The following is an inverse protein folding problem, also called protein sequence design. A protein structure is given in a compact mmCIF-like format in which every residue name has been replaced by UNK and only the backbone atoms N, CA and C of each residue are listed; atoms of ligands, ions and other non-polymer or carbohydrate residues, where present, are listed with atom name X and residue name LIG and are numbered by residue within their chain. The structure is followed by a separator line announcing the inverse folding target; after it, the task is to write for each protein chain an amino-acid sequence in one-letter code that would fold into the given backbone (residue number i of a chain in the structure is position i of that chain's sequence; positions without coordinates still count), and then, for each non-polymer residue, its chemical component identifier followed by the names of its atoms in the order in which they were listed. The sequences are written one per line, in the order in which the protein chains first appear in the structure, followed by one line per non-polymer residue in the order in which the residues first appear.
data_IF_313561048306
#
_entry.id   IF_313561048306
#
_cell.length_a   1.000
_cell.length_b   1.000
_cell.length_c   1.000
_cell.angle_alpha   90.00
_cell.angle_beta   90.00
_cell.angle_gamma   90.00
#
_symmetry.space_group_name_H-M   'P 1'
#
loop_
_entity.id
_entity.type
_entity.pdbx_description
1 polymer ?
#
# COMPACT_ATOMS: atom_id res chain seq x y z
N UNK A 1 30.32 -14.90 22.88
CA UNK A 1 30.20 -14.01 22.04
C UNK A 1 29.11 -13.94 20.84
N UNK A 2 28.20 -14.40 21.62
CA UNK A 2 26.72 -14.48 20.82
C UNK A 2 25.51 -14.09 20.71
N UNK A 3 25.45 -13.05 22.24
CA UNK A 3 24.03 -12.36 22.88
C UNK A 3 23.99 -11.19 21.79
N UNK A 4 25.19 -9.94 21.28
CA UNK A 4 25.08 -8.85 20.27
C UNK A 4 24.92 -9.56 19.14
N UNK A 5 25.31 -10.45 18.51
CA UNK A 5 24.68 -11.19 17.00
C UNK A 5 23.69 -11.65 16.65
N UNK A 6 23.07 -12.24 17.87
CA UNK A 6 21.25 -12.76 17.95
C UNK A 6 20.48 -11.19 17.46
N UNK A 7 20.64 -10.13 18.99
CA UNK A 7 20.11 -8.92 18.93
C UNK A 7 20.07 -8.00 17.74
N UNK A 8 21.20 -8.18 16.97
CA UNK A 8 21.44 -7.67 15.84
C UNK A 8 20.53 -7.96 14.76
N UNK A 9 20.13 -9.44 14.42
CA UNK A 9 19.79 -9.98 13.30
C UNK A 9 18.17 -9.46 13.85
N UNK A 10 17.79 -9.59 15.03
CA UNK A 10 15.97 -9.48 15.28
C UNK A 10 15.95 -8.21 15.39
N UNK A 11 16.81 -7.12 15.21
CA UNK A 11 16.46 -5.95 15.22
C UNK A 11 16.72 -5.41 13.62
N UNK A 12 17.22 -6.26 12.91
CA UNK A 12 17.06 -6.26 11.43
C UNK A 12 16.12 -6.82 10.58
N UNK A 13 15.48 -7.72 11.39
CA UNK A 13 14.18 -8.39 11.07
C UNK A 13 12.74 -7.59 11.33
N UNK A 14 13.03 -7.25 12.53
CA UNK A 14 12.06 -6.15 12.97
C UNK A 14 12.25 -5.12 12.22
N UNK A 15 13.21 -3.99 11.82
CA UNK A 15 13.46 -2.70 10.70
C UNK A 15 12.90 -3.45 9.34
N UNK A 16 12.91 -4.75 8.81
CA UNK A 16 12.51 -5.25 7.91
C UNK A 16 10.97 -5.31 7.70
N UNK A 17 10.70 -5.71 8.52
CA UNK A 17 8.98 -5.81 8.62
C UNK A 17 8.44 -4.56 9.26
N UNK A 18 8.89 -3.70 9.59
CA UNK A 18 8.31 -2.33 9.82
C UNK A 18 8.26 -1.76 8.52
N UNK A 19 9.08 -1.85 7.93
CA UNK A 19 9.10 -1.10 6.61
C UNK A 19 8.47 -1.80 5.56
N UNK A 20 8.11 -3.34 5.59
CA UNK A 20 7.29 -3.97 4.57
C UNK A 20 5.50 -3.90 5.09
N UNK A 21 5.61 -3.51 6.30
CA UNK A 21 4.09 -2.92 6.79
C UNK A 21 3.87 -1.60 6.34
N UNK A 22 4.76 -0.84 6.32
CA UNK A 22 5.12 0.66 5.72
C UNK A 22 4.38 0.59 4.28
N UNK A 23 5.10 -0.01 4.29
CA UNK A 23 5.18 -0.26 2.12
C UNK A 23 3.72 -0.45 1.71
N UNK A 24 2.81 -1.59 2.63
CA UNK A 24 1.77 -2.15 2.25
C UNK A 24 0.89 -1.38 3.22
N UNK A 25 0.83 -0.58 3.93
CA UNK A 25 -0.08 0.61 3.82
C UNK A 25 -0.35 1.70 3.28
N UNK A 26 0.83 1.81 2.48
CA UNK A 26 0.83 3.23 1.49
C UNK A 26 0.34 2.58 0.02
N UNK A 27 0.29 1.86 0.25
CA UNK A 27 -0.10 0.79 -0.79
C UNK A 27 -2.13 0.72 -0.79
N UNK A 28 -2.54 0.16 0.29
CA UNK A 28 -3.91 0.37 0.98
C UNK A 28 -4.56 1.45 0.84
N UNK A 29 -4.18 2.70 1.19
CA UNK A 29 -3.97 3.93 1.27
C UNK A 29 -4.44 4.28 -0.14
N UNK A 30 -3.48 4.25 -0.80
CA UNK A 30 -3.57 4.67 -2.29
C UNK A 30 -4.59 3.59 -2.99
N UNK A 31 -5.21 2.77 -2.87
CA UNK A 31 -6.19 2.48 -3.59
C UNK A 31 -7.60 2.49 -2.39
N UNK A 32 -7.89 2.44 -1.20
CA UNK A 32 -8.36 2.91 -0.99
C UNK A 32 -9.09 4.36 -1.08
N UNK A 33 -8.16 5.15 -1.58
CA UNK A 33 -8.50 6.67 -2.08
C UNK A 33 -9.22 6.74 -3.65
N UNK A 34 -8.26 6.27 -4.44
CA UNK A 34 -8.53 5.52 -5.37
C UNK A 34 -10.45 5.28 -5.84
N UNK A 35 -10.60 3.96 -4.88
CA UNK A 35 -11.56 3.71 -4.80
C UNK A 35 -12.97 3.96 -4.35
N UNK A 36 -12.73 4.98 -3.35
CA UNK A 36 -13.43 5.77 -2.65
C UNK A 36 -13.99 7.05 -3.77
N UNK A 37 -13.42 7.24 -4.39
CA UNK A 37 -13.70 8.69 -5.15
C UNK A 37 -14.11 7.71 -6.94
N UNK A 38 -13.22 6.54 -7.09
CA UNK A 38 -13.97 6.15 -8.38
C UNK A 38 -15.19 5.62 -8.83
N UNK A 39 -15.73 5.30 -7.15
CA UNK A 39 -16.84 4.51 -6.91
C UNK A 39 -18.22 5.44 -6.51
N UNK A 40 -17.73 6.98 -6.72
CA UNK A 40 -18.76 7.63 -5.57
C UNK A 40 -19.07 7.36 -4.45
N UNK A 41 -18.54 6.62 -3.69
CA UNK A 41 -18.21 6.97 -1.92
C UNK A 41 -18.42 7.76 -1.72
N UNK A 42 -17.53 8.61 -2.11
CA UNK A 42 -17.41 10.33 -1.69
C UNK A 42 -17.24 10.88 -3.05
N UNK A 43 -18.12 11.92 -2.91
CA UNK A 43 -18.15 12.83 -3.90
C UNK A 43 -16.59 13.82 -4.35
N UNK A 44 -16.22 13.52 -6.06
CA UNK A 44 -15.04 13.68 -6.21
C UNK A 44 -14.89 14.93 -6.43
N UNK A 45 -16.06 16.20 -6.88
CA UNK A 45 -16.40 17.09 -7.04
C UNK A 45 -16.52 17.89 -5.82
N UNK A 46 -16.67 17.73 -4.49
CA UNK A 46 -16.24 18.22 -3.38
C UNK A 46 -14.71 18.24 -2.90
N UNK A 47 -13.94 17.67 -3.46
CA UNK A 47 -12.15 17.88 -4.17
C UNK A 47 -12.02 19.39 -4.17
N UNK A 48 -10.93 20.53 -3.17
CA UNK A 48 -10.93 21.46 -2.85
C UNK A 48 -9.76 21.74 -3.48
N UNK A 49 -8.97 21.94 -4.96
CA UNK A 49 -7.75 21.52 -4.97
C UNK A 49 -6.95 23.47 -5.07
N UNK A 50 -5.23 22.65 -4.37
CA UNK A 50 -4.43 23.84 -4.65
C UNK A 50 -4.20 23.57 -5.74
N UNK A 51 -3.48 25.18 -6.06
CA UNK A 51 -3.18 26.12 -7.25
C UNK A 51 -2.16 25.36 -7.85
N UNK A 52 -1.38 24.30 -6.99
CA UNK A 52 -0.12 23.38 -7.89
C UNK A 52 -0.67 22.27 -8.36
N UNK A 53 -2.17 21.98 -7.90
CA UNK A 53 -2.96 20.67 -8.85
C UNK A 53 -2.60 18.99 -8.05
N UNK A 54 -1.90 19.55 -6.71
CA UNK A 54 -1.21 18.42 -6.66
C UNK A 54 -1.43 18.49 -4.83
N UNK A 55 -2.06 19.05 -4.40
CA UNK A 55 -2.71 18.96 -2.81
C UNK A 55 -4.34 19.41 -2.96
N UNK A 56 -4.65 18.73 -2.15
CA UNK A 56 -6.45 18.81 -2.32
C UNK A 56 -6.72 18.83 -0.92
N UNK A 57 -7.97 19.20 -0.47
CA UNK A 57 -8.65 19.31 0.89
C UNK A 57 -10.19 18.64 0.49
N UNK A 58 -10.68 17.49 1.16
CA UNK A 58 -11.68 17.29 1.36
C UNK A 58 -12.76 17.19 2.62
N UNK A 59 -13.99 18.10 2.30
CA UNK A 59 -14.59 18.23 3.93
C UNK A 59 -15.48 16.92 4.06
N UNK A 60 -15.55 17.08 5.68
CA UNK A 60 -16.23 16.01 6.36
C UNK A 60 -16.99 16.44 7.24
N UNK A 61 -18.20 16.89 6.42
CA UNK A 61 -19.26 17.70 6.84
C UNK A 61 -19.69 17.25 8.15
N UNK A 62 -20.13 16.13 8.26
CA UNK A 62 -20.66 15.30 9.30
C UNK A 62 -19.98 15.43 10.55
N UNK A 63 -18.65 15.52 10.44
CA UNK A 63 -17.80 15.45 11.72
C UNK A 63 -17.09 16.78 11.89
N UNK A 64 -17.05 17.99 11.14
CA UNK A 64 -16.77 19.18 10.89
C UNK A 64 -15.08 19.07 10.77
N UNK A 65 -14.71 17.70 9.70
CA UNK A 65 -13.38 17.73 9.67
C UNK A 65 -12.80 17.93 8.67
N UNK A 66 -11.63 18.09 7.81
CA UNK A 66 -11.42 18.05 6.66
C UNK A 66 -10.12 17.06 6.42
N UNK A 67 -10.23 16.11 5.32
CA UNK A 67 -8.99 15.60 5.09
C UNK A 67 -7.94 16.51 4.07
N UNK A 68 -6.47 16.40 4.24
CA UNK A 68 -5.88 16.89 3.12
C UNK A 68 -4.92 16.26 2.74
N UNK A 69 -4.65 15.86 1.41
CA UNK A 69 -4.01 15.35 0.77
C UNK A 69 -3.00 16.07 0.63
N UNK A 70 -1.56 15.72 0.69
CA UNK A 70 -0.10 16.00 0.39
C UNK A 70 0.06 15.93 -0.80
N UNK A 71 0.02 14.84 -1.30
CA UNK A 71 0.11 14.76 -3.04
C UNK A 71 -0.95 13.65 -3.53
N UNK A 72 -2.05 14.19 -3.93
CA UNK A 72 -3.37 14.02 -4.37
C UNK A 72 -3.11 14.09 -6.46
N UNK A 73 -3.52 13.19 -7.21
CA UNK A 73 -3.06 13.21 -8.82
C UNK A 73 -4.40 12.74 -9.15
N UNK A 74 -4.95 13.22 -10.57
CA UNK A 74 -6.19 13.29 -11.32
C UNK A 74 -5.08 12.15 -12.15
N UNK A 75 -5.83 10.85 -12.13
CA UNK A 75 -5.09 9.60 -13.22
C UNK A 75 -6.09 9.85 -14.10
N UNK A 76 -5.96 9.04 -15.29
CA UNK A 76 -7.04 8.38 -16.21
C UNK A 76 -8.45 7.83 -15.72
N UNK A 77 -9.44 8.16 -16.96
CA UNK A 77 -10.68 7.93 -16.56
C UNK A 77 -11.16 7.95 -15.10
N UNK A 78 -11.13 9.62 -15.03
CA UNK A 78 -11.67 10.49 -13.70
C UNK A 78 -10.82 9.63 -12.33
N UNK A 79 -10.03 8.98 -12.14
CA UNK A 79 -9.51 8.27 -11.30
C UNK A 79 -8.69 9.36 -10.26
N UNK A 80 -8.35 8.95 -9.10
CA UNK A 80 -7.47 9.69 -8.52
C UNK A 80 -6.24 8.86 -7.98
N UNK A 81 -5.02 9.44 -7.68
CA UNK A 81 -3.85 8.77 -7.30
C UNK A 81 -3.25 9.76 -6.23
N UNK A 82 -3.83 8.90 -4.76
CA UNK A 82 -2.35 9.46 -3.85
C UNK A 82 -1.68 9.07 -3.84
N UNK A 83 -0.56 10.33 -3.78
CA UNK A 83 0.93 9.44 -3.58
C UNK A 83 1.82 10.07 -2.85
N UNK A 84 1.10 11.09 -1.90
CA UNK A 84 1.45 11.79 -0.07
C UNK A 84 1.11 10.77 0.96
N UNK A 85 1.10 11.97 2.18
CA UNK A 85 0.32 11.40 3.35
C UNK A 85 -1.23 11.88 2.91
N UNK A 86 -2.08 11.57 3.74
CA UNK A 86 -3.01 11.84 4.09
C UNK A 86 -3.43 12.19 5.68
N UNK A 87 -3.92 13.45 5.68
CA UNK A 87 -3.89 14.42 7.20
C UNK A 87 -5.19 14.95 7.44
N UNK A 88 -5.66 14.48 8.62
CA UNK A 88 -7.11 14.94 9.37
C UNK A 88 -6.52 16.43 10.15
N UNK A 89 -7.52 17.28 9.48
CA UNK A 89 -7.74 19.01 10.59
C UNK A 89 -8.86 18.71 10.87
N UNK A 90 -9.23 19.17 12.43
CA UNK A 90 -10.04 19.28 12.96
C UNK A 90 -10.40 20.52 12.79
N UNK A 91 -11.77 20.70 14.04
CA UNK A 91 -11.88 22.08 14.17
C UNK A 91 -10.99 22.86 15.00
N UNK A 92 -10.00 22.32 15.67
CA UNK A 92 -9.18 23.20 16.37
C UNK A 92 -8.02 23.83 15.43
N UNK A 93 -7.91 23.35 14.57
CA UNK A 93 -6.75 23.09 13.33
C UNK A 93 -5.86 22.18 13.95
N UNK A 94 -6.35 21.08 14.46
CA UNK A 94 -5.09 20.42 14.85
C UNK A 94 -4.86 19.43 14.06
N UNK A 95 -3.42 18.80 13.82
CA UNK A 95 -3.41 18.09 12.68
C UNK A 95 -3.30 16.65 12.95
N UNK A 96 -3.55 15.39 12.21
CA UNK A 96 -3.33 14.23 12.75
C UNK A 96 -3.07 13.29 11.13
N UNK A 97 -1.97 12.68 11.14
CA UNK A 97 -1.71 12.08 10.09
C UNK A 97 -2.24 10.41 10.04
N UNK A 98 -2.76 9.89 9.13
CA UNK A 98 -3.23 8.77 8.66
C UNK A 98 -2.68 8.04 8.27
N UNK A 99 -1.83 7.10 8.53
CA UNK A 99 -0.83 6.34 8.36
C UNK A 99 -1.28 4.30 8.35
N UNK A 100 -2.96 4.56 8.70
CA UNK A 100 -3.57 3.53 8.45
C UNK A 100 -4.73 3.18 7.75
N UNK A 101 -4.87 2.22 6.72
CA UNK A 101 -6.19 2.43 5.97
C UNK A 101 -7.32 2.27 7.07
N UNK A 102 -7.66 1.32 8.06
CA UNK A 102 -8.62 1.29 9.12
C UNK A 102 -8.86 3.17 9.35
N UNK A 103 -7.98 3.42 9.88
CA UNK A 103 -8.27 4.75 10.43
C UNK A 103 -8.59 5.55 9.37
N UNK A 104 -8.55 5.79 7.86
CA UNK A 104 -8.89 6.62 6.97
C UNK A 104 -10.66 5.75 6.92
N UNK A 105 -10.72 4.57 7.02
CA UNK A 105 -12.18 4.41 6.42
C UNK A 105 -13.30 4.89 7.91
N UNK A 106 -12.78 4.68 8.92
CA UNK A 106 -13.39 5.26 10.12
C UNK A 106 -13.31 6.49 9.95
N UNK A 107 -12.34 7.35 9.70
CA UNK A 107 -12.73 8.61 9.17
C UNK A 107 -13.80 9.82 8.16
N UNK A 108 -13.86 8.42 7.38
CA UNK A 108 -14.64 8.84 6.27
C UNK A 108 -16.12 8.13 6.44
N UNK A 109 -16.40 7.58 7.00
CA UNK A 109 -17.43 6.43 7.40
C UNK A 109 -18.53 7.59 7.40
N UNK A 110 -18.54 8.88 7.99
CA UNK A 110 -19.93 9.46 8.47
C UNK A 110 -20.13 9.94 6.83
N UNK A 111 -19.68 10.29 6.25
CA UNK A 111 -19.64 11.40 4.83
C UNK A 111 -19.18 10.09 4.11
N UNK A 112 -19.74 8.71 4.09
CA UNK A 112 -20.30 8.01 3.18
C UNK A 112 -21.30 8.52 1.97
N UNK A 113 -21.46 8.27 0.50
CA UNK A 113 -22.69 8.19 0.37
C UNK A 113 -23.86 7.00 0.47
N UNK A 114 -23.14 6.28 1.01
CA UNK A 114 -24.03 5.21 1.21
C UNK A 114 -23.89 4.84 3.05
N UNK A 115 -25.19 4.50 3.35
CA UNK A 115 -25.23 3.99 4.87
C UNK A 115 -24.66 2.36 4.78
N UNK A 116 -23.59 2.16 5.60
CA UNK A 116 -23.24 0.62 5.77
C UNK A 116 -24.02 0.25 6.87
N UNK A 117 -24.55 -1.41 6.29
CA UNK A 117 -24.96 -1.93 6.91
C UNK A 117 -24.96 -2.26 8.36
N UNK A 118 -25.47 -2.88 9.59
CA UNK A 118 -25.49 -2.20 10.95
C UNK A 118 -24.10 -2.89 11.59
N UNK A 119 -23.52 -3.84 10.66
CA UNK A 119 -22.08 -4.71 11.12
C UNK A 119 -21.07 -4.62 9.94
N UNK A 120 -21.91 -3.99 8.70
CA UNK A 120 -20.84 -3.63 7.53
C UNK A 120 -19.17 -3.23 7.36
N UNK A 121 -19.64 -1.74 7.98
CA UNK A 121 -18.16 -1.11 9.29
C UNK A 121 -17.30 -2.39 9.25
N UNK A 122 -17.65 -2.89 10.49
CA UNK A 122 -16.99 -3.54 10.88
C UNK A 122 -15.92 -4.69 10.37
N UNK A 123 -17.19 -5.35 9.07
CA UNK A 123 -16.43 -6.55 8.68
C UNK A 123 -15.46 -6.19 7.57
N UNK A 124 -16.32 -4.21 7.21
CA UNK A 124 -15.10 -3.72 6.09
C UNK A 124 -13.75 -4.02 6.71
N UNK A 125 -13.40 -2.94 7.85
CA UNK A 125 -12.12 -2.65 8.82
C UNK A 125 -11.20 -4.09 8.64
N UNK A 126 -11.70 -5.17 8.93
CA UNK A 126 -11.38 -6.86 9.50
C UNK A 126 -10.79 -7.24 8.24
N UNK A 127 -11.93 -7.13 6.59
CA UNK A 127 -11.17 -7.38 5.58
C UNK A 127 -10.25 -6.56 5.10
N UNK A 128 -10.06 -5.53 5.19
CA UNK A 128 -8.93 -4.69 5.30
C UNK A 128 -7.86 -4.83 5.75
N UNK A 129 -7.99 -5.49 7.13
CA UNK A 129 -6.78 -5.43 7.87
C UNK A 129 -6.25 -6.97 7.47
N UNK A 130 -6.96 -7.81 7.06
CA UNK A 130 -6.75 -9.14 6.60
C UNK A 130 -5.70 -8.69 4.81
N UNK A 131 -6.50 -8.37 4.60
CA UNK A 131 -5.81 -7.87 3.03
C UNK A 131 -4.35 -6.98 2.88
N UNK A 132 -4.27 -6.73 3.93
CA UNK A 132 -2.70 -5.89 4.50
C UNK A 132 -2.41 -6.97 5.38
N UNK A 133 -2.28 -7.71 6.04
CA UNK A 133 -1.41 -9.02 6.62
C UNK A 133 -0.85 -9.92 5.16
N UNK A 134 -2.20 -10.42 4.12
CA UNK A 134 -1.78 -10.82 2.83
C UNK A 134 -0.95 -10.18 2.17
N UNK A 135 -0.90 -9.03 2.07
CA UNK A 135 0.42 -7.73 1.39
C UNK A 135 1.75 -8.28 1.83
N UNK A 136 1.69 -7.82 2.98
CA UNK A 136 2.97 -8.33 3.56
C UNK A 136 3.79 -9.54 3.55
N UNK A 137 3.18 -10.56 4.05
CA UNK A 137 3.02 -11.86 3.42
C UNK A 137 3.74 -12.02 1.89
N UNK A 138 3.21 -11.79 1.17
CA UNK A 138 3.37 -11.74 0.02
C UNK A 138 4.52 -10.99 -0.79
N UNK A 139 4.91 -9.84 0.04
CA UNK A 139 6.43 -8.68 -0.12
C UNK A 139 7.37 -9.56 0.18
N UNK A 140 6.93 -10.23 1.77
CA UNK A 140 8.17 -10.72 2.42
C UNK A 140 8.27 -12.20 1.84
N UNK A 141 7.56 -12.62 1.49
CA UNK A 141 7.76 -13.87 0.07
C UNK A 141 8.40 -13.44 -1.08
N UNK A 142 8.28 -12.30 -1.72
CA UNK A 142 8.88 -11.87 -3.06
C UNK A 142 10.22 -11.83 -2.96
N UNK A 143 10.75 -11.00 -2.02
CA UNK A 143 12.40 -10.76 -1.18
C UNK A 143 12.47 -12.11 -1.27
N UNK A 144 11.95 -12.69 -0.39
CA UNK A 144 13.01 -13.79 0.10
C UNK A 144 13.58 -14.99 -1.35
N UNK A 145 12.05 -14.74 -2.04
CA UNK A 145 12.50 -15.31 -3.28
C UNK A 145 13.34 -15.09 -4.23
N UNK A 146 13.39 -13.76 -4.50
CA UNK A 146 14.23 -12.48 -5.10
C UNK A 146 15.59 -12.78 -4.51
N UNK A 147 16.39 -13.12 -3.55
CA UNK A 147 17.14 -13.30 -2.79
C UNK A 147 17.75 -14.60 -2.91
N UNK A 148 17.11 -15.79 -3.10
CA UNK A 148 17.32 -17.25 -3.27
C UNK A 148 17.50 -17.50 -4.77
N UNK A 149 16.48 -16.31 -5.70
CA UNK A 149 17.14 -16.55 -6.92
C UNK A 149 18.73 -15.25 -7.40
N UNK A 150 18.77 -15.25 -6.91
CA UNK A 150 20.16 -14.34 -6.97
C UNK A 150 21.51 -14.63 -6.41
N UNK A 151 20.85 -15.95 -5.41
CA UNK A 151 22.32 -16.87 -5.01
C UNK A 151 22.23 -17.97 -6.01
N UNK A 152 21.27 -18.43 -7.00
CA UNK A 152 21.09 -19.66 -7.84
C UNK A 152 22.17 -18.89 -8.86
N UNK A 153 21.71 -17.46 -9.39
CA UNK A 153 22.78 -16.64 -10.50
C UNK A 153 24.17 -16.71 -10.20
N UNK A 154 24.38 -16.43 -9.16
CA UNK A 154 25.51 -16.06 -8.82
C UNK A 154 26.67 -17.51 -8.64
N UNK A 155 25.77 -18.87 -7.79
CA UNK A 155 26.81 -20.09 -7.81
C UNK A 155 26.31 -20.47 -8.86
N UNK A 156 25.58 -19.93 -10.25
CA UNK A 156 25.87 -20.94 -11.38
C UNK A 156 26.86 -19.93 -12.39
N UNK A 157 27.25 -18.70 -11.76
CA UNK A 157 28.66 -18.13 -12.55
C UNK A 157 27.67 -17.24 -13.64
N UNK A 158 26.51 -17.07 -13.63
CA UNK A 158 25.53 -16.62 -14.52
C UNK A 158 25.86 -15.13 -14.69
N UNK A 159 25.80 -14.11 -15.98
CA UNK A 159 26.22 -12.87 -15.58
C UNK A 159 24.37 -11.76 -15.30
N UNK A 160 23.70 -12.76 -15.65
CA UNK A 160 22.30 -11.99 -15.05
C UNK A 160 21.21 -13.52 -15.28
N UNK A 161 19.82 -12.64 -14.54
CA UNK A 161 18.40 -13.66 -14.91
C UNK A 161 18.32 -14.30 -16.11
N UNK A 162 18.50 -13.46 -17.18
CA UNK A 162 18.15 -14.06 -18.28
C UNK A 162 19.01 -15.29 -19.06
N UNK A 163 19.91 -15.02 -18.83
CA UNK A 163 21.51 -15.99 -18.74
C UNK A 163 21.28 -17.21 -17.86
N UNK A 164 20.71 -17.28 -16.83
CA UNK A 164 20.32 -18.11 -15.60
C UNK A 164 19.32 -19.10 -16.19
N UNK A 165 18.15 -18.38 -16.89
CA UNK A 165 17.31 -18.81 -17.46
C UNK A 165 17.37 -19.79 -18.31
N UNK A 166 18.00 -19.32 -19.37
CA UNK A 166 18.35 -19.85 -20.49
C UNK A 166 19.47 -21.19 -20.51
N UNK A 167 20.22 -20.82 -19.65
CA UNK A 167 21.32 -22.05 -19.52
C UNK A 167 21.21 -23.22 -18.20
N UNK A 168 20.28 -22.85 -17.05
CA UNK A 168 20.23 -23.59 -16.33
C UNK A 168 18.34 -23.84 -15.87
N UNK A 169 17.73 -23.57 -16.93
CA UNK A 169 16.39 -24.34 -16.68
C UNK A 169 15.25 -24.98 -18.12
N UNK A 170 15.02 -25.98 -18.19
CA UNK A 170 13.92 -26.32 -18.94
C UNK A 170 13.46 -25.38 -19.72
N UNK A 171 12.80 -25.09 -21.02
CA UNK A 171 12.14 -24.30 -21.14
C UNK A 171 10.90 -23.78 -20.62
N UNK A 172 10.17 -24.96 -20.15
CA UNK A 172 8.75 -24.74 -19.19
C UNK A 172 8.77 -24.32 -18.04
N UNK A 173 10.08 -24.42 -17.05
CA UNK A 173 10.39 -23.81 -16.27
C UNK A 173 11.11 -22.44 -16.22
N UNK A 174 11.53 -22.55 -17.23
CA UNK A 174 11.98 -20.85 -17.56
C UNK A 174 10.87 -19.81 -17.94
N UNK A 175 10.32 -20.50 -18.53
CA UNK A 175 8.69 -19.63 -18.36
C UNK A 175 7.62 -19.54 -16.98
N UNK A 176 7.52 -20.71 -16.44
CA UNK A 176 7.05 -20.41 -15.26
C UNK A 176 7.86 -19.45 -14.16
N UNK A 177 8.95 -19.73 -13.96
CA UNK A 177 9.97 -18.63 -13.16
C UNK A 177 9.93 -16.96 -13.88
N UNK A 178 9.88 -16.88 -15.36
CA UNK A 178 9.62 -15.67 -15.61
C UNK A 178 8.02 -14.94 -15.71
N UNK A 179 7.22 -15.76 -15.57
CA UNK A 179 5.72 -15.72 -14.93
C UNK A 179 5.44 -15.62 -13.72
N UNK A 180 6.01 -15.99 -13.38
CA UNK A 180 6.72 -15.85 -11.21
C UNK A 180 7.03 -14.34 -11.12
N UNK A 181 8.31 -13.96 -12.26
CA UNK A 181 9.26 -12.65 -12.14
C UNK A 181 8.21 -11.45 -11.87
N UNK A 182 7.28 -11.82 -13.42
CA UNK A 182 6.55 -10.76 -13.76
C UNK A 182 5.46 -10.23 -12.91
N UNK A 183 5.20 -11.19 -12.80
CA UNK A 183 3.51 -10.63 -11.01
C UNK A 183 4.25 -10.47 -9.88
N UNK A 184 5.72 -10.48 -9.85
CA UNK A 184 5.89 -9.78 -8.30
C UNK A 184 6.65 -8.50 -8.45
N UNK A 185 6.86 -7.86 -10.12
CA UNK A 185 7.35 -6.53 -10.25
C UNK A 185 6.00 -5.51 -10.02
N UNK A 186 4.98 -5.66 -10.01
CA UNK A 186 3.90 -4.55 -9.99
C UNK A 186 3.39 -4.44 -8.42
#
# INVERSE_FOLDING_TARGET
MDERTSSAADAQTQARDARLWTDASRNALARLVRCLFAERLLEPNALLWAQDGRQAWFPLWPSRRVLHFTDLRRAPAGTLQNLGHIEVLDGTGARHRLDDPSALITEVSPALAVSPAPDGLAHLLRDVDNSMRNDVLARRHREGWSAELRQKIAAAGMPGFLAYLERSLPPHLAAMTLDQWGALEG
#
